data_IF_604344685697
#
_entry.id   IF_604344685697
#
_cell.length_a   1.000
_cell.length_b   1.000
_cell.length_c   1.000
_cell.angle_alpha   90.00
_cell.angle_beta   90.00
_cell.angle_gamma   90.00
#
_symmetry.space_group_name_H-M   'P 1'
#
loop_
_entity.id
_entity.type
_entity.pdbx_description
1 polymer ?
#
# COMPACT_ATOMS: atom_id res chain seq x y z
N UNK A 1 -10.39 -6.78 -6.31
CA UNK A 1 -11.83 -6.57 -5.71
C UNK A 1 -12.20 -5.85 -6.71
N UNK A 2 -14.15 -6.19 -7.17
CA UNK A 2 -14.97 -5.74 -7.62
C UNK A 2 -15.89 -6.60 -8.81
N UNK A 3 -14.98 -7.84 -9.38
CA UNK A 3 -15.49 -8.63 -9.82
C UNK A 3 -16.02 -10.05 -9.78
N UNK A 4 -16.21 -10.18 -8.37
CA UNK A 4 -17.13 -10.84 -7.48
C UNK A 4 -17.25 -10.48 -6.64
N UNK A 5 -18.31 -11.03 -5.52
CA UNK A 5 -18.49 -10.35 -3.72
C UNK A 5 -17.80 -9.78 -3.32
N UNK A 6 -17.91 -8.93 -2.92
CA UNK A 6 -16.06 -8.22 -2.21
C UNK A 6 -15.99 -9.55 -0.47
N UNK A 7 -17.16 -9.73 0.07
CA UNK A 7 -17.06 -10.19 1.25
C UNK A 7 -16.28 -11.81 0.76
N UNK A 8 -16.70 -12.41 -0.29
CA UNK A 8 -16.37 -13.81 -0.56
C UNK A 8 -14.57 -13.84 -0.97
N UNK A 9 -14.03 -12.26 -2.17
CA UNK A 9 -12.85 -12.26 -1.98
C UNK A 9 -12.11 -12.16 -1.02
N UNK A 10 -12.71 -11.07 -0.20
CA UNK A 10 -11.91 -10.61 1.02
C UNK A 10 -11.57 -11.97 2.06
N UNK A 11 -12.40 -12.96 2.36
CA UNK A 11 -12.51 -14.30 3.14
C UNK A 11 -11.49 -15.37 2.27
N UNK A 12 -11.56 -15.29 0.68
CA UNK A 12 -10.50 -16.00 0.36
C UNK A 12 -9.00 -15.91 0.49
N UNK A 13 -8.84 -14.41 0.04
CA UNK A 13 -7.69 -13.71 0.50
C UNK A 13 -7.41 -13.99 1.74
N UNK A 14 -8.12 -13.56 2.81
CA UNK A 14 -7.56 -13.78 4.61
C UNK A 14 -7.37 -15.30 4.55
N UNK A 15 -8.15 -16.37 4.18
CA UNK A 15 -7.29 -17.96 4.02
C UNK A 15 -6.31 -17.84 3.33
N UNK A 16 -6.34 -17.45 2.18
CA UNK A 16 -4.94 -17.73 1.70
C UNK A 16 -3.36 -16.72 1.95
N UNK A 17 -3.46 -16.13 2.93
CA UNK A 17 -2.85 -15.37 4.00
C UNK A 17 -2.27 -16.06 4.96
N UNK A 18 -3.26 -16.42 5.91
CA UNK A 18 -3.51 -17.46 6.98
C UNK A 18 -2.59 -19.30 6.51
N UNK A 19 -2.91 -19.28 5.42
CA UNK A 19 -2.06 -20.59 4.79
C UNK A 19 -0.71 -20.32 4.72
N UNK A 20 -0.40 -19.44 3.73
CA UNK A 20 0.96 -19.45 3.81
C UNK A 20 1.50 -18.87 4.82
N UNK A 21 1.55 -18.34 5.21
CA UNK A 21 1.71 -17.56 6.89
C UNK A 21 1.88 -18.84 8.01
N UNK A 22 1.52 -19.64 7.89
CA UNK A 22 1.51 -21.22 8.55
C UNK A 22 2.45 -21.83 7.55
N UNK A 23 2.74 -22.03 6.38
CA UNK A 23 3.30 -22.92 5.67
C UNK A 23 4.90 -22.26 5.89
N UNK A 24 5.07 -20.50 5.48
CA UNK A 24 6.31 -20.43 5.05
C UNK A 24 6.52 -19.16 6.10
N UNK A 25 6.14 -19.66 7.76
CA UNK A 25 6.65 -18.78 9.25
C UNK A 25 7.98 -18.41 8.97
N UNK A 26 8.95 -18.32 7.96
CA UNK A 26 10.21 -17.31 7.71
C UNK A 26 9.85 -16.19 6.89
N UNK A 27 8.96 -16.41 5.76
CA UNK A 27 8.57 -15.24 5.25
C UNK A 27 7.63 -14.16 5.47
N UNK A 28 8.13 -12.92 5.02
CA UNK A 28 7.46 -11.58 5.67
C UNK A 28 5.69 -11.70 4.14
N UNK A 29 5.02 -10.99 4.59
CA UNK A 29 3.71 -11.07 3.60
C UNK A 29 3.72 -9.65 3.48
N UNK A 30 3.12 -9.46 2.59
CA UNK A 30 2.25 -8.06 2.09
C UNK A 30 0.99 -8.21 0.95
N UNK A 31 0.04 -8.09 1.75
CA UNK A 31 -1.43 -7.51 1.18
C UNK A 31 -1.30 -6.50 0.06
N UNK A 32 -1.73 -6.43 -0.81
CA UNK A 32 -2.51 -5.30 -1.45
C UNK A 32 -4.47 -5.43 -2.00
N UNK A 33 -4.53 -4.06 -1.90
CA UNK A 33 -6.32 -4.34 -2.28
C UNK A 33 -6.68 -3.75 -3.31
N UNK A 34 -6.30 -3.98 -4.64
CA UNK A 34 -6.61 -3.43 -5.92
C UNK A 34 -8.07 -3.76 -6.16
N UNK A 35 -8.71 -2.45 -6.12
CA UNK A 35 -10.67 -2.21 -6.96
C UNK A 35 -10.11 -1.71 -7.92
N UNK A 36 -11.29 -2.39 -8.60
CA UNK A 36 -11.41 -2.10 -10.00
C UNK A 36 -12.45 -0.71 -9.75
N UNK A 37 -12.00 0.16 -10.51
CA UNK A 37 -12.30 1.38 -10.87
C UNK A 37 -13.15 1.89 -12.03
N UNK A 38 -13.69 2.56 -12.59
CA UNK A 38 -14.67 2.91 -13.44
C UNK A 38 -13.10 3.37 -14.49
N UNK A 39 -12.96 3.19 -16.12
CA UNK A 39 -12.06 3.44 -17.07
C UNK A 39 -12.96 4.09 -17.80
N UNK A 40 -12.26 4.81 -18.91
CA UNK A 40 -12.77 6.07 -20.13
C UNK A 40 -13.03 4.89 -21.32
N UNK A 41 -13.31 3.31 -21.36
CA UNK A 41 -13.71 1.91 -21.80
C UNK A 41 -14.65 1.88 -21.61
N UNK A 42 -15.68 2.39 -20.60
CA UNK A 42 -16.87 2.17 -20.15
C UNK A 42 -17.18 0.73 -19.58
N UNK A 43 -15.85 0.13 -19.19
CA UNK A 43 -16.04 -1.07 -17.83
C UNK A 43 -16.62 -0.85 -16.79
N UNK A 44 -17.74 -1.05 -16.08
CA UNK A 44 -18.44 -1.28 -14.41
C UNK A 44 -18.26 -2.11 -13.90
N UNK A 45 -17.60 -2.19 -12.53
CA UNK A 45 -17.62 -3.54 -11.88
C UNK A 45 -18.72 -3.90 -11.57
N UNK A 46 -18.61 -5.27 -11.41
CA UNK A 46 -20.23 -6.14 -11.08
C UNK A 46 -20.47 -6.05 -9.86
N UNK A 47 -19.18 -5.71 -8.66
CA UNK A 47 -19.66 -5.38 -7.42
C UNK A 47 -18.66 -4.52 -7.05
N UNK A 48 -19.19 -3.08 -7.00
CA UNK A 48 -18.59 -1.61 -6.89
C UNK A 48 -18.42 -1.80 -5.28
N UNK A 49 -17.11 -1.87 -5.29
CA UNK A 49 -16.39 -1.11 -3.96
C UNK A 49 -16.22 0.27 -3.39
N UNK A 50 -16.65 0.47 -2.20
CA UNK A 50 -17.36 1.41 -2.07
C UNK A 50 -15.84 1.59 -1.10
N UNK A 51 -15.01 3.65 -0.67
CA UNK A 51 -14.44 3.33 0.12
C UNK A 51 -14.57 3.18 1.36
N UNK A 52 -15.68 3.47 2.13
CA UNK A 52 -16.39 2.27 3.48
C UNK A 52 -15.57 1.18 3.51
N UNK A 53 -15.97 0.26 2.78
CA UNK A 53 -16.39 -0.96 2.25
C UNK A 53 -14.87 -1.76 2.27
N UNK A 54 -14.08 -0.85 1.85
CA UNK A 54 -12.26 -0.45 1.71
C UNK A 54 -11.76 -0.41 2.84
N UNK A 55 -11.97 0.43 3.45
CA UNK A 55 -11.45 0.79 4.31
C UNK A 55 -12.28 -0.18 5.53
N UNK A 56 -13.42 -1.08 5.79
CA UNK A 56 -13.44 -1.95 6.60
C UNK A 56 -12.61 -3.00 6.36
N UNK A 57 -12.84 -3.38 4.67
CA UNK A 57 -11.45 -4.67 4.66
C UNK A 57 -10.30 -4.72 5.10
N UNK A 58 -9.42 -3.03 5.24
CA UNK A 58 -8.06 -2.67 5.55
C UNK A 58 -8.00 -3.04 7.18
N UNK A 59 -9.41 -2.43 7.60
CA UNK A 59 -9.55 -2.88 9.16
C UNK A 59 -9.51 -4.11 10.10
N UNK A 60 -10.32 -4.63 9.12
CA UNK A 60 -10.61 -6.28 9.36
C UNK A 60 -9.03 -7.13 9.19
N UNK A 61 -8.51 -6.77 7.79
CA UNK A 61 -7.11 -7.42 8.02
C UNK A 61 -6.29 -7.03 8.88
N UNK A 62 -5.86 -5.68 9.69
CA UNK A 62 -4.83 -5.00 10.54
C UNK A 62 -4.96 -5.88 11.67
N UNK A 63 -6.73 -5.98 12.02
CA UNK A 63 -6.86 -6.77 13.40
C UNK A 63 -6.37 -7.68 13.71
N UNK A 64 -6.92 -8.43 12.08
CA UNK A 64 -6.66 -10.12 12.51
C UNK A 64 -5.42 -10.49 11.49
N UNK A 65 -4.39 -9.81 11.21
CA UNK A 65 -3.22 -10.10 10.78
C UNK A 65 -2.12 -9.18 10.97
N UNK A 66 -1.92 -8.92 12.08
CA UNK A 66 -1.21 -7.79 12.71
C UNK A 66 0.53 -7.37 12.23
N UNK A 67 0.82 -8.49 12.38
CA UNK A 67 2.51 -8.73 11.38
C UNK A 67 2.38 -8.49 10.04
N UNK A 68 1.26 -8.44 8.98
CA UNK A 68 1.10 -8.46 8.05
C UNK A 68 1.24 -6.57 7.05
N UNK A 69 2.50 -6.77 5.88
CA UNK A 69 2.38 -4.99 5.59
C UNK A 69 1.09 -5.09 4.48
N UNK A 70 0.20 -4.44 4.96
CA UNK A 70 -0.97 -3.88 3.80
C UNK A 70 -0.22 -2.50 3.32
N UNK A 71 -0.54 -2.63 1.65
CA UNK A 71 -0.29 -2.15 0.86
C UNK A 71 -0.73 -1.07 0.25
N UNK A 72 -1.35 0.29 0.17
CA UNK A 72 -2.39 1.07 -1.22
C UNK A 72 -1.70 1.36 -1.67
N UNK A 73 -2.16 1.81 -2.90
CA UNK A 73 -1.46 2.09 -4.32
C UNK A 73 -2.07 3.75 -4.86
N UNK A 74 -1.43 4.30 -5.45
CA UNK A 74 -1.70 5.30 -6.00
C UNK A 74 -2.92 5.66 -6.76
N UNK A 75 -3.58 4.39 -6.95
CA UNK A 75 -5.18 4.40 -7.42
C UNK A 75 -6.17 4.69 -6.68
N UNK A 76 -6.41 4.97 -5.14
CA UNK A 76 -7.47 4.98 -4.39
C UNK A 76 -6.64 7.05 -4.28
N UNK A 77 -7.75 7.78 -4.06
CA UNK A 77 -8.07 9.33 -3.94
C UNK A 77 -7.11 9.63 -2.86
N UNK A 78 -6.52 10.71 -3.11
CA UNK A 78 -5.74 11.45 -1.79
C UNK A 78 -6.17 11.51 -1.10
N UNK A 79 -7.52 11.85 -0.94
CA UNK A 79 -8.27 11.97 0.88
C UNK A 79 -8.62 10.71 1.36
N UNK A 80 -8.77 9.98 0.80
CA UNK A 80 -8.98 8.55 1.29
C UNK A 80 -7.43 7.54 1.84
N UNK A 81 -6.61 8.08 0.89
CA UNK A 81 -4.80 7.40 0.99
C UNK A 81 -4.37 8.38 2.89
N UNK A 82 -4.60 9.48 2.32
CA UNK A 82 -4.54 10.10 3.64
C UNK A 82 -5.08 9.78 5.05
N UNK A 83 -6.26 9.68 4.97
CA UNK A 83 -6.98 9.20 5.97
C UNK A 83 -6.52 7.55 6.58
N UNK A 84 -5.82 6.71 5.50
CA UNK A 84 -5.21 5.37 5.96
C UNK A 84 -4.08 5.73 6.37
N UNK A 85 -3.28 6.27 6.20
CA UNK A 85 -1.75 6.26 6.86
C UNK A 85 -2.29 6.21 8.06
N UNK A 86 -0.97 5.38 9.02
CA UNK A 86 -0.88 5.00 9.89
C UNK A 86 -1.98 4.05 10.67
N UNK A 87 -2.93 4.12 9.76
CA UNK A 87 -4.20 3.40 11.10
C UNK A 87 -4.52 1.96 10.47
N UNK A 88 -4.40 1.87 9.19
CA UNK A 88 -4.36 0.32 9.06
C UNK A 88 -3.39 -0.10 7.52
N UNK A 89 -2.93 1.18 7.24
CA UNK A 89 -2.42 0.99 5.99
C UNK A 89 -0.58 1.56 6.61
N UNK A 90 0.53 0.59 6.13
CA UNK A 90 2.06 0.68 6.74
C UNK A 90 2.92 0.64 5.35
N UNK A 91 2.10 0.72 4.10
CA UNK A 91 3.05 0.41 3.00
C UNK A 91 2.64 1.29 1.64
N UNK A 92 2.52 2.67 1.49
CA UNK A 92 1.39 3.05 0.10
C UNK A 92 2.95 3.34 -0.92
N UNK A 93 2.72 3.50 -2.21
CA UNK A 93 3.28 4.00 -3.34
C UNK A 93 2.81 5.56 -3.28
N UNK A 94 3.79 6.24 -4.20
CA UNK A 94 4.16 7.39 -4.67
C UNK A 94 4.71 7.35 -5.97
N UNK A 95 3.84 8.20 -6.77
CA UNK A 95 5.41 8.95 -7.82
C UNK A 95 4.16 8.04 -9.06
N UNK A 96 3.56 6.86 -8.80
CA UNK A 96 2.97 6.31 -10.40
C UNK A 96 3.01 6.77 -10.90
N UNK A 97 3.33 6.17 -12.12
CA UNK A 97 3.28 6.31 -13.75
C UNK A 97 2.84 5.37 -14.08
N UNK A 98 1.71 5.01 -15.40
CA UNK A 98 0.98 4.20 -15.93
C UNK A 98 1.67 3.89 -17.10
N UNK A 99 2.09 4.72 -17.71
CA UNK A 99 2.34 5.23 -19.24
C UNK A 99 3.42 4.54 -19.55
N UNK A 100 3.07 3.87 -20.96
CA UNK A 100 4.89 3.22 -21.49
C UNK A 100 6.12 4.60 -21.52
N UNK A 101 6.93 4.69 -20.86
CA UNK A 101 7.72 5.53 -20.87
C UNK A 101 7.89 6.41 -20.17
N UNK A 102 6.23 6.78 -19.21
CA UNK A 102 5.99 7.67 -18.21
C UNK A 102 7.22 8.24 -17.43
N UNK A 103 8.55 7.43 -17.10
CA UNK A 103 9.07 8.54 -16.14
C UNK A 103 10.37 9.12 -16.89
N UNK A 104 9.85 8.68 -18.51
CA UNK A 104 11.52 9.63 -19.63
C UNK A 104 10.57 10.98 -20.11
N UNK A 105 9.40 10.77 -20.21
CA UNK A 105 9.20 11.71 -20.80
C UNK A 105 7.36 12.62 -20.23
N UNK A 106 6.59 13.60 -20.46
CA UNK A 106 5.53 13.67 -20.20
C UNK A 106 4.46 12.87 -21.47
N UNK A 107 3.95 11.92 -20.76
CA UNK A 107 2.98 11.04 -21.42
C UNK A 107 1.78 12.13 -22.08
N UNK A 108 1.65 11.52 -23.49
CA UNK A 108 0.70 12.21 -24.09
C UNK A 108 -0.67 11.18 -24.12
N UNK A 109 -0.93 10.22 -23.54
CA UNK A 109 -1.77 9.03 -23.64
C UNK A 109 -2.22 8.76 -22.39
N UNK A 110 -3.21 7.70 -22.26
CA UNK A 110 -3.87 7.20 -21.71
C UNK A 110 -3.42 6.08 -20.84
N UNK A 111 -2.70 5.83 -19.27
CA UNK A 111 -1.60 5.11 -19.04
C UNK A 111 -2.89 3.86 -18.81
N UNK A 112 -2.45 3.12 -18.95
CA UNK A 112 -3.05 1.21 -18.39
C UNK A 112 -3.94 1.52 -17.40
N UNK A 113 -3.69 2.33 -16.30
CA UNK A 113 -4.76 2.22 -15.17
C UNK A 113 -4.66 3.68 -15.09
N UNK A 114 -5.67 4.09 -14.39
CA UNK A 114 -6.39 5.82 -14.01
C UNK A 114 -5.49 5.57 -12.40
N UNK A 115 -4.61 6.77 -12.30
CA UNK A 115 -3.71 7.05 -11.32
C UNK A 115 -4.68 8.10 -10.46
N UNK A 116 -5.21 7.79 -9.55
CA UNK A 116 -5.93 9.20 -8.76
C UNK A 116 -5.00 9.98 -8.27
N UNK A 117 -4.04 9.54 -7.27
CA UNK A 117 -3.73 10.09 -6.41
C UNK A 117 -2.06 10.85 -7.75
N UNK A 118 -2.14 11.79 -8.34
CA UNK A 118 -0.87 12.35 -9.42
C UNK A 118 -0.14 12.81 -8.25
N UNK A 119 0.41 13.02 -6.86
CA UNK A 119 1.51 13.71 -6.19
C UNK A 119 2.20 12.76 -6.41
N UNK A 120 3.60 13.90 -6.87
CA UNK A 120 4.80 13.17 -6.80
C UNK A 120 5.37 13.07 -5.21
N UNK A 121 6.54 12.32 -5.22
CA UNK A 121 7.30 11.72 -3.94
C UNK A 121 7.37 13.00 -2.85
N UNK A 122 7.50 13.88 -3.40
CA UNK A 122 7.85 15.08 -2.30
C UNK A 122 6.59 15.69 -1.71
N UNK A 123 5.69 15.91 -2.77
CA UNK A 123 4.47 16.20 -1.98
C UNK A 123 4.12 15.52 -1.12
N UNK A 124 3.72 14.12 -0.95
CA UNK A 124 3.83 13.04 -0.78
C UNK A 124 3.99 12.66 1.13
N UNK A 125 5.60 12.99 0.80
CA UNK A 125 6.39 12.44 2.09
C UNK A 125 5.88 13.59 2.70
N UNK A 126 5.55 15.18 2.65
CA UNK A 126 5.64 16.67 2.97
C UNK A 126 4.09 15.87 3.74
N UNK A 127 3.09 15.78 3.00
CA UNK A 127 1.91 15.04 3.62
C UNK A 127 2.00 14.52 5.12
N UNK A 128 3.19 13.17 4.85
CA UNK A 128 2.89 12.29 5.86
C UNK A 128 3.87 12.91 6.88
N UNK A 129 5.02 13.85 6.96
CA UNK A 129 5.41 15.05 7.71
C UNK A 129 4.61 15.61 8.57
N UNK A 130 3.54 16.50 7.92
CA UNK A 130 2.87 17.05 8.43
C UNK A 130 1.94 16.08 9.49
N UNK A 131 1.73 14.95 9.18
CA UNK A 131 0.99 14.23 10.14
C UNK A 131 1.49 13.56 10.67
N UNK A 132 3.25 13.47 11.43
CA UNK A 132 4.29 13.23 12.07
C UNK A 132 4.74 12.23 11.81
N UNK A 133 4.27 11.48 10.70
CA UNK A 133 4.91 10.07 10.05
C UNK A 133 6.60 10.49 9.37
N UNK A 134 7.08 9.53 9.78
CA UNK A 134 8.79 9.75 9.46
C UNK A 134 8.56 8.35 7.88
N UNK A 135 8.52 9.22 6.40
CA UNK A 135 8.42 8.65 5.42
C UNK A 135 9.87 7.65 5.03
N UNK A 136 10.00 6.38 5.11
CA UNK A 136 10.89 5.65 4.86
C UNK A 136 10.97 4.81 3.38
N UNK A 137 11.76 5.24 2.55
CA UNK A 137 11.39 4.81 0.71
C UNK A 137 12.09 2.70 1.21
N UNK A 138 12.78 2.55 1.91
CA UNK A 138 13.22 0.84 2.07
C UNK A 138 13.44 0.48 3.30
N UNK A 139 13.14 -1.02 3.31
CA UNK A 139 13.41 -1.90 4.67
C UNK A 139 15.08 -1.26 5.36
N UNK A 140 15.75 -1.12 4.73
CA UNK A 140 17.24 -0.83 4.56
C UNK A 140 17.82 0.29 5.25
N UNK A 141 16.60 1.19 4.74
CA UNK A 141 16.98 2.79 5.21
C UNK A 141 17.89 3.00 6.20
N UNK A 142 18.66 4.17 5.94
CA UNK A 142 19.22 4.61 7.38
C UNK A 142 18.70 4.74 8.75
N UNK A 143 17.71 5.38 8.53
CA UNK A 143 16.30 5.04 9.68
C UNK A 143 16.11 3.97 10.56
N UNK A 144 16.29 2.82 9.93
CA UNK A 144 16.26 1.10 10.60
C UNK A 144 18.02 1.21 11.29
N UNK A 145 19.05 1.48 10.49
CA UNK A 145 20.87 1.44 10.62
C UNK A 145 21.04 1.84 12.28
N UNK A 146 19.91 2.88 12.60
CA UNK A 146 20.70 3.73 13.84
C UNK A 146 19.82 2.53 15.04
N UNK A 147 18.96 1.62 14.97
CA UNK A 147 18.54 0.51 16.11
C UNK A 147 19.07 -0.40 16.44
N UNK A 148 20.46 -0.81 15.69
CA UNK A 148 21.76 -1.88 16.22
C UNK A 148 22.24 -1.01 16.29
N UNK A 149 22.39 -1.04 18.08
CA UNK A 149 23.41 -0.28 19.20
C UNK A 149 25.17 -1.37 18.88
N UNK A 150 25.99 -0.39 18.13
CA UNK A 150 26.82 -0.59 18.09
C UNK A 150 27.70 -1.57 18.92
N UNK A 151 28.57 -2.35 18.43
CA UNK A 151 28.84 -3.36 19.77
C UNK A 151 29.60 -2.57 20.36
N UNK A 152 29.65 -2.83 21.75
CA UNK A 152 31.06 -2.18 22.44
C UNK A 152 32.33 -2.57 22.53
N UNK A 153 33.13 -1.55 21.81
CA UNK A 153 34.33 -1.40 22.10
C UNK A 153 34.59 -1.98 22.95
N UNK A 154 35.36 -3.25 22.93
CA UNK A 154 36.21 -3.77 24.16
C UNK A 154 37.66 -2.98 24.27
N UNK A 155 37.69 -1.75 25.13
CA UNK A 155 38.66 -1.52 25.69
C UNK A 155 39.87 -2.34 26.14
N UNK A 156 40.73 -3.02 25.29
CA UNK A 156 41.70 -3.61 25.56
C UNK A 156 42.73 -2.72 26.17
N UNK A 157 42.68 -2.50 27.83
CA UNK A 157 44.04 -2.25 28.78
C UNK A 157 45.19 -3.15 28.54
#
# INVERSE_FOLDING_TARGET
LGLSDPLFDTLALFRHVRDLQSRFWRSAFSVSFPRLRPEAGGFQAPHPVSDRLLAQIIFAFRICLPETTLVLSTREAPTFRDGLAGIGINRMSAGSRTTVGGYSEPAADAGQFVVSDGRNVEAFCAMLRARGFDPVFKNWDAAFRDVIPSPVQEQRT
#
